data_IF_127290906080
#
_entry.id   IF_127290906080
#
_cell.length_a   1.000
_cell.length_b   1.000
_cell.length_c   1.000
_cell.angle_alpha   90.00
_cell.angle_beta   90.00
_cell.angle_gamma   90.00
#
_symmetry.space_group_name_H-M   'P 1'
#
loop_
_entity.id
_entity.type
_entity.pdbx_description
1 polymer ?
#
# COMPACT_ATOMS: atom_id res chain seq x y z
N UNK A 1 29.20 -6.71 -5.34
CA UNK A 1 27.92 -6.43 -5.05
C UNK A 1 27.67 -5.62 -4.05
N UNK A 2 26.98 -4.67 -3.87
CA UNK A 2 26.62 -4.17 -2.92
C UNK A 2 25.20 -3.23 -2.54
N UNK A 3 24.43 -4.24 -1.76
CA UNK A 3 22.56 -4.44 -1.32
C UNK A 3 22.82 -3.14 -0.34
N UNK A 4 21.81 -2.51 -0.04
CA UNK A 4 21.57 -1.66 0.96
C UNK A 4 19.99 -1.33 1.14
N UNK A 5 19.38 -1.52 2.59
CA UNK A 5 17.81 -1.10 2.64
C UNK A 5 17.91 0.22 3.11
N UNK A 6 16.91 1.15 2.64
CA UNK A 6 16.97 2.04 3.05
C UNK A 6 15.90 2.51 4.24
N UNK A 7 14.55 2.77 3.68
CA UNK A 7 13.45 2.75 4.05
C UNK A 7 12.45 1.61 4.49
N UNK A 8 11.74 1.22 5.27
CA UNK A 8 10.55 0.55 5.12
C UNK A 8 9.35 0.85 6.11
N UNK A 9 8.69 1.40 5.41
CA UNK A 9 6.82 1.68 5.98
C UNK A 9 6.05 1.80 5.38
N UNK A 10 4.87 2.24 5.58
CA UNK A 10 3.58 2.17 5.24
C UNK A 10 2.66 0.71 6.47
N UNK A 11 2.41 -0.18 6.07
CA UNK A 11 1.31 -1.05 6.63
C UNK A 11 1.38 -3.10 6.96
N UNK A 12 1.04 -3.37 7.83
CA UNK A 12 1.21 -4.38 8.44
C UNK A 12 -0.30 -5.27 8.23
N UNK A 13 -0.20 -6.33 8.33
CA UNK A 13 -1.65 -6.74 7.80
C UNK A 13 -2.52 -6.21 6.97
N UNK A 14 -1.94 -5.15 6.11
CA UNK A 14 -3.00 -5.03 5.26
C UNK A 14 -2.76 -5.10 3.44
N UNK A 15 -3.72 -5.18 2.31
CA UNK A 15 -3.36 -5.65 1.08
C UNK A 15 -2.20 -4.83 0.30
N UNK A 16 -2.31 -3.46 0.67
CA UNK A 16 -1.48 -2.57 0.24
C UNK A 16 0.18 -3.14 0.45
N UNK A 17 0.36 -3.51 2.03
CA UNK A 17 1.92 -3.97 1.91
C UNK A 17 2.49 -3.00 2.45
N UNK A 18 3.71 -3.38 3.11
CA UNK A 18 4.87 -2.10 3.33
C UNK A 18 5.67 -1.98 2.47
N UNK A 19 6.01 -0.68 2.17
CA UNK A 19 7.66 -0.06 0.41
C UNK A 19 8.55 0.31 1.42
N UNK A 20 9.57 -1.20 0.58
CA UNK A 20 10.85 -0.91 0.53
C UNK A 20 11.48 -0.13 0.00
N UNK A 21 12.34 1.03 0.36
CA UNK A 21 13.15 1.94 -0.67
C UNK A 21 14.58 1.38 -0.26
N UNK A 22 15.15 0.50 -1.70
CA UNK A 22 16.11 0.11 -1.32
C UNK A 22 17.93 0.70 -2.55
N UNK A 23 18.74 0.59 -2.34
CA UNK A 23 19.54 0.68 -3.27
C UNK A 23 20.64 -0.67 -3.52
N UNK A 24 20.88 -1.41 -4.41
CA UNK A 24 21.88 -2.03 -5.10
C UNK A 24 22.48 -2.16 -6.01
N UNK A 25 23.68 -2.04 -6.03
CA UNK A 25 24.84 -2.05 -7.54
C UNK A 25 25.70 -3.45 -7.37
N UNK A 26 26.02 -3.51 -8.68
CA UNK A 26 26.63 -4.76 -8.88
C UNK A 26 27.85 -4.10 -10.06
N UNK A 27 28.78 -4.54 -10.45
CA UNK A 27 30.16 -4.14 -11.15
C UNK A 27 29.79 -4.07 -12.46
N UNK A 28 28.96 -5.03 -12.94
CA UNK A 28 28.53 -5.32 -14.55
C UNK A 28 27.15 -5.57 -15.07
N UNK A 29 26.77 -4.97 -15.78
CA UNK A 29 25.35 -5.36 -16.48
C UNK A 29 23.89 -4.87 -15.02
N UNK A 30 23.14 -6.07 -15.30
CA UNK A 30 22.27 -5.99 -14.68
C UNK A 30 21.51 -7.59 -13.76
N UNK A 31 21.14 -7.63 -12.51
CA UNK A 31 20.68 -9.00 -12.07
C UNK A 31 19.89 -9.27 -10.84
N UNK A 32 19.11 -9.84 -10.75
CA UNK A 32 18.22 -10.03 -10.09
C UNK A 32 19.21 -10.97 -8.77
N UNK A 33 18.94 -10.71 -7.38
CA UNK A 33 19.13 -11.03 -6.35
C UNK A 33 18.34 -11.70 -5.34
N UNK A 34 18.13 -12.87 -4.85
CA UNK A 34 16.97 -13.38 -3.92
C UNK A 34 17.75 -12.60 -2.40
N UNK A 35 16.75 -12.21 -1.75
CA UNK A 35 16.35 -11.63 -0.44
C UNK A 35 15.81 -12.80 0.23
N UNK A 36 16.25 -13.44 1.35
CA UNK A 36 15.96 -14.16 2.58
C UNK A 36 16.14 -13.34 3.81
N UNK A 37 15.09 -13.11 4.63
CA UNK A 37 14.83 -12.73 5.81
C UNK A 37 14.43 -13.86 6.38
N UNK A 38 13.76 -13.64 7.83
CA UNK A 38 13.20 -14.57 8.62
C UNK A 38 11.32 -14.68 7.73
N UNK A 39 10.90 -13.41 8.07
CA UNK A 39 9.75 -13.30 8.18
C UNK A 39 9.16 -12.71 6.37
N UNK A 40 10.18 -12.56 5.39
CA UNK A 40 9.94 -12.51 4.26
C UNK A 40 11.25 -12.93 2.92
N UNK A 41 10.30 -13.38 2.33
CA UNK A 41 11.54 -13.77 0.98
C UNK A 41 11.23 -12.77 -0.47
N UNK A 42 11.93 -12.32 -1.25
CA UNK A 42 11.61 -11.63 -2.18
C UNK A 42 13.31 -11.29 -3.19
N UNK A 43 12.73 -10.90 -4.16
CA UNK A 43 13.83 -10.78 -5.52
C UNK A 43 14.24 -8.79 -5.60
N UNK A 44 14.77 -8.41 -5.56
CA UNK A 44 15.46 -6.98 -5.71
C UNK A 44 16.66 -6.99 -7.47
N UNK A 45 16.38 -6.08 -7.44
CA UNK A 45 17.07 -5.49 -9.24
C UNK A 45 18.32 -5.12 -8.47
N UNK A 46 19.69 -5.46 -8.93
CA UNK A 46 21.24 -4.84 -9.19
C UNK A 46 21.79 -4.43 -10.13
N UNK A 47 21.88 -3.14 -10.67
CA UNK A 47 22.59 -3.13 -11.42
C UNK A 47 23.92 -2.34 -11.28
N UNK A 48 24.00 -1.27 -12.37
CA UNK A 48 25.43 -1.07 -12.62
C UNK A 48 25.52 0.31 -11.53
N UNK A 49 23.97 1.05 -12.39
CA UNK A 49 23.58 2.71 -11.79
C UNK A 49 23.57 2.33 -9.99
N UNK A 50 23.70 3.07 -9.69
CA UNK A 50 22.96 3.22 -8.11
C UNK A 50 21.79 4.01 -8.13
N UNK A 51 20.78 3.65 -8.13
CA UNK A 51 19.14 3.96 -8.39
C UNK A 51 18.91 3.32 -6.71
N UNK A 52 17.97 4.35 -6.50
CA UNK A 52 17.21 3.91 -5.56
C UNK A 52 15.65 3.37 -6.29
N UNK A 53 15.24 1.90 -5.98
CA UNK A 53 14.42 1.10 -6.39
C UNK A 53 13.08 0.82 -5.17
N UNK A 54 12.11 0.72 -5.73
CA UNK A 54 10.88 0.07 -4.30
C UNK A 54 10.34 -1.10 -4.43
N UNK A 55 9.91 -1.83 -3.69
CA UNK A 55 9.45 -3.38 -3.99
C UNK A 55 8.30 -3.43 -2.32
N UNK A 56 6.88 -3.58 -2.80
CA UNK A 56 6.31 -4.05 -1.79
C UNK A 56 6.37 -5.54 -1.46
N UNK A 57 6.23 -5.32 0.30
CA UNK A 57 6.48 -6.48 0.97
C UNK A 57 5.19 -7.13 2.19
N UNK A 58 5.08 -8.23 2.33
CA UNK A 58 3.70 -8.43 3.10
C UNK A 58 4.12 -8.59 4.39
N UNK A 59 4.20 -8.17 5.43
CA UNK A 59 4.21 -8.26 6.83
C UNK A 59 3.44 -8.45 7.75
N UNK A 60 3.59 -9.19 8.98
CA UNK A 60 2.02 -9.65 10.18
C UNK A 60 2.42 -8.69 11.47
N UNK A 61 3.81 -7.86 11.45
CA UNK A 61 4.23 -7.37 12.72
C UNK A 61 4.79 -5.75 12.03
N UNK A 62 4.29 -5.74 13.72
CA UNK A 62 4.42 -4.06 13.30
C UNK A 62 5.79 -3.25 12.87
N UNK A 63 6.64 -3.74 14.70
CA UNK A 63 8.34 -4.02 14.23
C UNK A 63 9.05 -4.72 13.41
N UNK A 64 9.72 -4.44 12.22
CA UNK A 64 10.52 -5.11 12.19
C UNK A 64 11.94 -4.81 12.04
N UNK A 65 12.63 -6.17 12.26
CA UNK A 65 14.41 -5.77 12.66
C UNK A 65 14.71 -7.06 12.63
N UNK A 66 15.39 -7.81 11.39
CA UNK A 66 15.88 -8.68 11.28
C UNK A 66 17.13 -8.68 10.13
N UNK A 67 18.22 -9.62 10.03
CA UNK A 67 18.66 -10.14 9.60
C UNK A 67 18.75 -10.50 8.26
N UNK A 68 19.25 -10.17 6.78
CA UNK A 68 18.44 -11.26 5.79
C UNK A 68 20.08 -11.26 4.99
N UNK A 69 19.65 -12.48 4.10
CA UNK A 69 21.03 -12.65 3.01
C UNK A 69 20.72 -12.41 1.68
N UNK A 70 20.87 -11.60 1.28
CA UNK A 70 21.19 -11.11 -0.22
C UNK A 70 22.11 -11.85 -1.05
N UNK A 71 21.63 -12.93 -1.82
CA UNK A 71 22.07 -13.97 -2.41
C UNK A 71 21.77 -13.59 -3.88
N UNK A 72 23.73 -13.55 -4.35
CA UNK A 72 23.49 -13.62 -6.35
C UNK A 72 24.49 -15.04 -6.95
N UNK A 73 24.34 -15.68 -8.10
CA UNK A 73 24.88 -17.09 -8.10
C UNK A 73 26.46 -16.33 -7.49
N UNK A 74 26.96 -15.59 -7.73
CA UNK A 74 28.58 -16.05 -7.17
C UNK A 74 28.79 -15.21 -5.38
N UNK A 75 28.19 -14.34 -4.84
CA UNK A 75 27.75 -14.11 -4.15
C UNK A 75 27.04 -13.84 -2.80
N UNK A 76 27.28 -14.01 -1.47
CA UNK A 76 26.04 -13.93 -0.58
C UNK A 76 26.43 -12.30 0.23
N UNK A 77 25.79 -11.37 0.31
CA UNK A 77 26.07 -10.64 1.41
C UNK A 77 24.85 -10.09 2.62
N UNK A 78 25.01 -10.25 3.79
CA UNK A 78 24.06 -10.03 4.44
C UNK A 78 24.14 -8.44 4.69
N UNK A 79 22.46 -8.10 4.86
CA UNK A 79 21.82 -6.71 5.02
C UNK A 79 20.88 -6.74 6.46
N UNK A 80 20.97 -5.62 7.09
CA UNK A 80 19.40 -5.76 7.80
C UNK A 80 18.70 -4.89 7.34
N UNK A 81 17.08 -5.18 7.81
CA UNK A 81 15.84 -4.96 7.32
C UNK A 81 15.01 -4.33 8.74
N UNK A 82 15.04 -3.09 8.48
CA UNK A 82 14.49 -2.44 9.49
C UNK A 82 13.72 -1.81 9.31
N UNK A 83 12.36 -1.48 10.29
CA UNK A 83 10.95 -0.51 9.59
C UNK A 83 9.95 -0.33 11.03
N UNK A 84 9.50 0.34 10.97
CA UNK A 84 8.20 0.91 11.73
C UNK A 84 6.87 0.77 11.36
N UNK A 85 6.08 -0.27 11.38
CA UNK A 85 4.41 -0.07 10.23
C UNK A 85 3.36 0.06 11.06
N UNK A 86 2.58 0.52 10.21
CA UNK A 86 1.35 1.33 10.82
C UNK A 86 0.43 -0.11 10.93
N UNK A 87 -0.84 -0.05 11.82
CA UNK A 87 -2.02 -0.72 11.09
C UNK A 87 -3.22 0.18 10.70
N UNK A 88 -3.30 -0.83 9.63
CA UNK A 88 -4.12 0.49 8.97
C UNK A 88 -5.93 -0.53 9.11
N UNK A 89 -6.94 -0.33 9.77
CA UNK A 89 -8.04 -0.45 9.80
C UNK A 89 -8.95 -0.26 8.54
N UNK A 90 -9.29 -1.58 8.06
CA UNK A 90 -10.28 -1.24 6.78
C UNK A 90 -11.71 -1.15 7.34
N UNK A 91 -12.29 0.17 6.87
CA UNK A 91 -13.78 0.44 7.16
C UNK A 91 -14.38 -0.48 6.67
N UNK A 92 -15.36 -1.22 7.46
CA UNK A 92 -16.08 -2.14 6.94
C UNK A 92 -17.23 -1.47 6.44
N UNK A 93 -17.65 -2.38 5.01
CA UNK A 93 -18.32 -1.95 4.32
C UNK A 93 -20.15 -2.02 4.51
N UNK A 94 -20.38 -0.60 5.22
CA UNK A 94 -21.78 -0.53 5.87
C UNK A 94 -22.86 -1.09 4.20
N UNK A 95 -23.29 -1.66 4.68
CA UNK A 95 -24.54 -2.82 3.86
C UNK A 95 -25.68 -1.84 3.73
N UNK A 96 -25.52 -0.63 3.38
CA UNK A 96 -27.01 -0.34 3.06
C UNK A 96 -27.84 -1.06 2.51
N UNK A 97 -28.73 -2.12 3.03
CA UNK A 97 -29.87 -3.09 2.34
C UNK A 97 -31.05 -2.48 2.81
N UNK A 98 -31.62 -0.84 2.41
CA UNK A 98 -32.73 -0.13 2.41
C UNK A 98 -32.99 0.93 1.76
N UNK A 99 -33.12 1.06 0.35
CA UNK A 99 -34.11 1.70 -0.25
C UNK A 99 -35.45 1.30 -0.84
N UNK A 100 -36.07 1.34 -0.05
CA UNK A 100 -37.91 0.86 -0.63
C UNK A 100 -38.12 2.22 -0.44
N UNK A 101 -38.45 3.09 -1.59
CA UNK A 101 -39.71 3.69 -1.96
C UNK A 101 -39.26 5.54 -1.22
N UNK A 102 -38.65 6.52 -1.55
CA UNK A 102 -39.25 7.93 -1.34
C UNK A 102 -39.83 7.90 -1.91
N UNK A 103 -41.07 8.28 -2.02
CA UNK A 103 -42.04 8.68 -3.06
C UNK A 103 -42.03 9.96 -3.21
N UNK A 104 -41.70 10.54 -4.26
CA UNK A 104 -41.88 12.11 -4.90
C UNK A 104 -43.01 12.80 -4.88
N UNK A 105 -43.47 13.15 -3.36
CA UNK A 105 -44.62 14.01 -3.33
C UNK A 105 -43.99 15.63 -3.54
N UNK A 106 -44.29 15.87 -5.25
CA UNK A 106 -44.24 17.59 -5.75
C UNK A 106 -45.48 17.69 -4.83
N UNK A 107 -45.69 18.72 -3.79
CA UNK A 107 -46.57 19.30 -3.91
C UNK A 107 -46.40 20.50 -4.87
N UNK A 108 -47.15 20.36 -5.89
CA UNK A 108 -47.62 21.32 -7.32
C UNK A 108 -48.80 22.39 -6.26
N UNK A 109 -48.75 23.26 -5.97
CA UNK A 109 -49.57 24.62 -5.09
C UNK A 109 -50.10 25.03 -6.07
N UNK A 110 -51.48 24.18 -6.66
CA UNK A 110 -52.37 25.26 -7.97
C UNK A 110 -53.33 26.15 -7.31
N UNK A 111 -52.52 28.02 -7.08
CA UNK A 111 -53.20 28.53 -7.06
C UNK A 111 -54.18 28.63 -8.20
N UNK A 112 -55.39 28.32 -8.11
CA UNK A 112 -57.00 28.47 -8.98
C UNK A 112 -57.49 29.56 -8.37
N UNK A 113 -57.92 30.85 -8.58
CA UNK A 113 -58.64 32.20 -8.93
C UNK A 113 -59.54 31.42 -7.87
N UNK A 114 -60.75 32.43 -7.07
CA UNK A 114 -61.99 32.68 -6.87
C UNK A 114 -62.30 34.01 -6.96
N UNK A 115 -63.31 34.76 -7.16
CA UNK A 115 -63.33 35.99 -7.50
C UNK A 115 -64.26 36.59 -6.55
N UNK A 116 -64.51 38.30 -7.33
CA UNK A 116 -65.54 39.02 -6.91
C UNK A 116 -65.97 39.35 -5.24
N UNK A 117 -65.43 41.11 -4.97
CA UNK A 117 -66.83 41.81 -5.10
C UNK A 117 -66.59 43.37 -4.27
N UNK A 118 -66.96 44.40 -4.48
CA UNK A 118 -67.10 45.55 -4.17
C UNK A 118 -67.21 45.85 -2.59
N UNK A 119 -66.53 46.68 -2.57
CA UNK A 119 -66.63 48.23 -1.46
C UNK A 119 -66.41 49.68 -2.21
#
# INVERSE_FOLDING_TARGET
MRGRFLFLEECYNCLAGAELTYQCTKDFGSVLAHVKCQSVQFRINCEKSPAQRKVILAFKQSVIKESCLLECLSTVTQVELRGQLSFVEVPTPVHISNIINKAEESKVWTIVHVPFALF
#
